data_IF_369995349051
#
_entry.id   IF_369995349051
#
_cell.length_a   1.000
_cell.length_b   1.000
_cell.length_c   1.000
_cell.angle_alpha   90.00
_cell.angle_beta   90.00
_cell.angle_gamma   90.00
#
_symmetry.space_group_name_H-M   'P 1'
#
loop_
_entity.id
_entity.type
_entity.pdbx_description
1 polymer ?
#
# COMPACT_ATOMS: atom_id res chain seq x y z
N UNK A 1 15.54 4.90 -3.35
CA UNK A 1 14.06 5.05 -2.81
C UNK A 1 13.31 5.33 -4.29
N UNK A 2 13.69 6.52 -4.93
CA UNK A 2 13.19 6.43 -6.31
C UNK A 2 13.50 4.47 -7.37
N UNK A 3 14.99 4.65 -6.99
CA UNK A 3 15.54 2.89 -7.55
C UNK A 3 14.73 2.09 -7.51
N UNK A 4 13.64 2.42 -6.34
CA UNK A 4 12.97 0.74 -6.01
C UNK A 4 11.46 1.28 -6.24
N UNK A 5 11.51 1.82 -6.93
CA UNK A 5 9.84 2.17 -7.45
C UNK A 5 9.01 3.24 -5.80
N UNK A 6 9.71 4.01 -5.44
CA UNK A 6 9.31 4.75 -4.43
C UNK A 6 9.39 6.28 -4.67
N UNK A 7 8.10 7.32 -4.65
CA UNK A 7 8.09 8.25 -4.79
C UNK A 7 8.18 8.91 -3.09
N UNK A 8 8.92 9.83 -2.98
CA UNK A 8 9.14 10.64 -1.70
C UNK A 8 7.75 11.94 -1.87
N UNK A 9 7.52 11.79 -0.45
CA UNK A 9 6.64 13.35 -0.84
C UNK A 9 6.71 13.94 0.90
N UNK A 10 6.51 15.03 1.18
CA UNK A 10 6.90 15.61 2.31
C UNK A 10 6.05 16.20 3.46
N UNK A 11 5.93 15.26 4.86
CA UNK A 11 4.88 15.68 5.92
C UNK A 11 5.30 16.59 6.62
N UNK A 12 4.74 17.36 7.15
CA UNK A 12 4.41 17.89 8.92
C UNK A 12 5.41 16.86 9.85
N UNK A 13 5.40 15.67 9.51
CA UNK A 13 6.16 14.36 10.21
C UNK A 13 7.64 13.92 9.66
N UNK A 14 7.64 14.66 8.50
CA UNK A 14 8.29 13.92 7.85
C UNK A 14 8.58 13.37 6.50
N UNK A 15 9.45 12.29 5.61
CA UNK A 15 9.29 11.95 4.49
C UNK A 15 8.44 10.51 4.43
N UNK A 16 7.30 10.55 3.27
CA UNK A 16 6.74 9.71 3.45
C UNK A 16 6.74 9.27 1.91
N UNK A 17 6.35 7.71 1.78
CA UNK A 17 7.23 6.88 0.67
C UNK A 17 5.98 6.57 -0.14
N UNK A 18 5.39 6.77 -1.20
CA UNK A 18 4.50 6.14 -1.76
C UNK A 18 5.13 5.19 -3.06
N UNK A 19 4.06 4.09 -3.41
CA UNK A 19 4.47 3.68 -4.62
C UNK A 19 4.85 4.19 -5.67
N UNK A 20 5.61 4.53 -6.70
CA UNK A 20 6.08 5.26 -7.63
C UNK A 20 4.65 5.00 -8.53
N UNK A 21 4.43 3.67 -8.78
CA UNK A 21 3.16 3.18 -9.14
C UNK A 21 1.72 3.42 -8.76
N UNK A 22 0.57 3.46 -9.39
CA UNK A 22 -0.62 4.10 -9.19
C UNK A 22 -1.08 2.78 -8.40
N UNK A 23 -2.25 2.44 -7.73
CA UNK A 23 -2.75 1.48 -7.17
C UNK A 23 -4.32 1.36 -8.14
N UNK A 24 -4.51 0.38 -8.51
CA UNK A 24 -5.91 -0.18 -9.24
C UNK A 24 -7.04 -0.71 -8.26
N UNK A 25 -7.94 0.10 -8.19
CA UNK A 25 -9.09 -0.61 -7.05
C UNK A 25 -10.05 -1.35 -7.71
N UNK A 26 -10.45 -2.03 -7.26
CA UNK A 26 -11.48 -3.52 -7.52
C UNK A 26 -12.93 -2.38 -7.33
N UNK A 27 -14.23 -2.64 -7.47
CA UNK A 27 -15.37 -1.76 -7.27
C UNK A 27 -15.81 -2.25 -6.37
N UNK A 28 -15.45 -3.00 -5.52
CA UNK A 28 -15.55 -3.04 -3.50
C UNK A 28 -14.02 -3.62 -2.96
N UNK A 29 -13.80 -2.65 -1.94
CA UNK A 29 -12.76 -2.48 -1.45
C UNK A 29 -13.04 -3.19 0.29
N UNK A 30 -12.27 -4.00 0.53
CA UNK A 30 -12.60 -4.42 2.09
C UNK A 30 -11.33 -4.59 3.23
N UNK A 31 -11.44 -4.18 3.86
CA UNK A 31 -10.33 -4.21 5.16
C UNK A 31 -11.03 -5.37 6.01
N UNK A 32 -10.22 -6.68 6.51
CA UNK A 32 -10.30 -7.28 7.30
C UNK A 32 -9.44 -7.82 8.27
N UNK A 33 -9.68 -7.80 9.24
CA UNK A 33 -9.13 -7.43 10.56
C UNK A 33 -9.11 -9.46 10.53
N UNK A 34 -7.25 -9.78 10.92
CA UNK A 34 -7.06 -11.09 10.89
C UNK A 34 -6.20 -11.48 11.88
N UNK A 35 -6.36 -12.44 12.91
CA UNK A 35 -5.50 -12.76 14.12
C UNK A 35 -4.74 -14.14 13.76
N UNK A 36 -3.75 -14.00 13.35
CA UNK A 36 -2.66 -15.13 13.54
C UNK A 36 -2.04 -15.53 14.98
N UNK A 37 -1.50 -16.81 15.16
CA UNK A 37 -0.80 -17.01 16.54
C UNK A 37 0.09 -16.51 16.72
N UNK A 38 0.78 -15.21 15.92
CA UNK A 38 1.99 -14.67 16.14
C UNK A 38 1.96 -13.07 15.86
N UNK A 39 0.60 -12.82 15.09
CA UNK A 39 -0.07 -11.85 14.70
C UNK A 39 -0.86 -11.03 14.38
N UNK A 40 -1.48 -10.11 14.98
CA UNK A 40 -2.38 -9.24 14.36
C UNK A 40 -2.00 -8.39 13.34
N UNK A 41 -3.14 -8.00 12.49
CA UNK A 41 -2.98 -7.40 11.18
C UNK A 41 -4.41 -7.46 10.26
N UNK A 42 -3.77 -6.38 9.57
CA UNK A 42 -5.19 -5.85 8.84
C UNK A 42 -5.05 -6.25 7.55
N UNK A 43 -6.52 -7.49 6.78
CA UNK A 43 -5.75 -7.75 5.84
C UNK A 43 -6.61 -6.97 4.47
N UNK A 44 -5.86 -6.14 3.26
CA UNK A 44 -6.84 -5.51 2.61
C UNK A 44 -7.13 -6.27 1.13
N UNK A 45 -8.19 -6.35 0.75
CA UNK A 45 -8.80 -6.83 -0.64
C UNK A 45 -9.05 -5.98 -1.56
N UNK A 46 -8.80 -6.42 -2.80
CA UNK A 46 -9.32 -5.25 -3.74
C UNK A 46 -8.52 -3.93 -4.33
N UNK A 47 -7.04 -3.98 -3.48
CA UNK A 47 -6.23 -2.98 -4.06
C UNK A 47 -5.04 -3.68 -5.00
N UNK A 48 -5.02 -3.57 -5.78
CA UNK A 48 -3.67 -3.86 -6.48
C UNK A 48 -2.80 -2.64 -6.77
N UNK A 49 -1.29 -2.74 -6.79
CA UNK A 49 0.12 -2.24 -7.53
C UNK A 49 0.00 -2.58 -8.90
N UNK A 50 -0.81 -1.10 -9.46
CA UNK A 50 -0.24 -1.10 -11.25
C UNK A 50 0.81 -1.50 -11.44
N UNK A 51 1.29 -2.22 -11.99
CA UNK A 51 3.08 -2.83 -12.13
C UNK A 51 3.09 -2.25 -13.57
N UNK A 52 3.71 -1.20 -14.14
CA UNK A 52 4.05 -1.33 -15.50
C UNK A 52 5.12 -1.64 -16.00
N UNK A 53 4.80 -2.78 -16.90
CA UNK A 53 5.68 -3.14 -17.66
C UNK A 53 6.89 -2.36 -18.20
#
# INVERSE_FOLDING_TARGET
>A
MREKGYTADQSELGNVYYPAEGVSRAEKVSVNYVEYPWITCFEVEGLDIIKSD
#
